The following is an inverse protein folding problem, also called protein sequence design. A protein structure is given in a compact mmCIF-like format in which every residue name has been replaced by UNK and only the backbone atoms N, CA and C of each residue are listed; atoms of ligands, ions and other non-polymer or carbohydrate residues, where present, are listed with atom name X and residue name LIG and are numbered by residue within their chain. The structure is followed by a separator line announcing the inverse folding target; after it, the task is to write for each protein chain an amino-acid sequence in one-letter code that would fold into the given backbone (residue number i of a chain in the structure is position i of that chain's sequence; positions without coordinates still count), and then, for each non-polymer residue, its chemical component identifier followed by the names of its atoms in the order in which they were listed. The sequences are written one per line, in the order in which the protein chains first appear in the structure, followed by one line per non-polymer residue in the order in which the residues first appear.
data_IF_959996492143
#
_entry.id   IF_959996492143
#
_cell.length_a   1.000
_cell.length_b   1.000
_cell.length_c   1.000
_cell.angle_alpha   90.00
_cell.angle_beta   90.00
_cell.angle_gamma   90.00
#
_symmetry.space_group_name_H-M   'P 1'
#
loop_
_entity.id
_entity.type
_entity.pdbx_description
1 polymer ?
#
# COMPACT_ATOMS: atom_id res chain seq x y z
N UNK A 1 -24.38 -7.66 2.65
CA UNK A 1 -23.16 -8.13 3.31
C UNK A 1 -22.75 -8.67 4.39
N UNK A 2 -23.84 -8.53 5.74
CA UNK A 2 -23.84 -8.90 6.89
C UNK A 2 -24.06 -10.53 6.88
N UNK A 3 -24.56 -10.99 5.81
CA UNK A 3 -25.26 -12.57 5.85
C UNK A 3 -23.89 -13.28 5.16
N UNK A 4 -22.89 -12.91 4.66
CA UNK A 4 -21.82 -13.55 4.06
C UNK A 4 -21.14 -14.24 5.60
N UNK A 5 -20.81 -13.22 6.17
CA UNK A 5 -19.66 -13.74 7.35
C UNK A 5 -20.11 -14.62 8.25
N UNK A 6 -21.08 -15.17 8.40
CA UNK A 6 -21.28 -16.06 9.55
C UNK A 6 -21.17 -17.28 8.70
N UNK A 7 -20.95 -17.55 7.56
CA UNK A 7 -20.69 -19.25 6.88
C UNK A 7 -19.40 -18.96 6.64
N UNK A 8 -18.38 -18.07 6.46
CA UNK A 8 -16.89 -18.24 6.27
C UNK A 8 -16.04 -18.18 7.64
N UNK A 9 -16.51 -18.40 8.77
CA UNK A 9 -15.85 -18.44 9.95
C UNK A 9 -14.87 -16.64 10.29
N UNK A 10 -14.58 -16.78 11.36
CA UNK A 10 -13.86 -15.38 11.30
C UNK A 10 -13.12 -15.18 10.26
N UNK A 11 -13.19 -13.83 9.96
CA UNK A 11 -12.12 -13.18 8.93
C UNK A 11 -10.40 -13.16 9.63
N UNK A 12 -9.69 -14.05 8.94
CA UNK A 12 -8.48 -13.36 9.39
C UNK A 12 -7.51 -12.67 9.08
N UNK A 13 -7.84 -12.03 7.33
CA UNK A 13 -7.39 -11.03 6.82
C UNK A 13 -8.64 -11.15 5.10
N UNK A 14 -8.18 -9.70 4.87
CA UNK A 14 -9.26 -9.44 3.74
C UNK A 14 -9.18 -10.29 2.52
N UNK A 15 -8.02 -10.67 2.19
CA UNK A 15 -7.67 -11.48 1.07
C UNK A 15 -8.39 -12.82 0.66
N UNK A 16 -8.26 -13.35 2.25
CA UNK A 16 -9.15 -14.97 2.70
C UNK A 16 -10.53 -14.96 2.34
N UNK A 17 -10.82 -13.60 2.72
CA UNK A 17 -12.01 -13.23 2.88
C UNK A 17 -12.50 -13.59 0.95
N UNK A 18 -11.98 -12.41 0.60
CA UNK A 18 -12.16 -11.99 -1.08
C UNK A 18 -11.97 -12.82 -1.97
N UNK A 19 -11.23 -14.52 -1.49
CA UNK A 19 -11.15 -15.38 -2.44
C UNK A 19 -12.16 -16.44 -2.08
N UNK A 20 -12.62 -16.26 -0.75
CA UNK A 20 -13.83 -16.97 -0.39
C UNK A 20 -14.91 -16.76 -0.86
N UNK A 21 -15.24 -15.08 -1.28
CA UNK A 21 -16.43 -14.98 -2.34
C UNK A 21 -16.29 -15.31 -3.70
N UNK A 22 -15.08 -15.20 -3.98
CA UNK A 22 -14.61 -15.23 -5.26
C UNK A 22 -15.01 -17.07 -5.36
N UNK A 23 -14.76 -18.17 -4.71
CA UNK A 23 -15.25 -19.40 -4.35
C UNK A 23 -16.42 -19.55 -4.55
N UNK A 24 -17.18 -18.92 -3.78
CA UNK A 24 -18.50 -19.30 -3.65
C UNK A 24 -19.18 -18.99 -5.07
N UNK A 25 -18.87 -17.67 -5.84
CA UNK A 25 -19.89 -17.47 -6.93
C UNK A 25 -19.33 -18.68 -7.96
N UNK A 26 -18.86 -18.86 -8.09
CA UNK A 26 -17.95 -20.04 -9.12
C UNK A 26 -18.22 -21.31 -9.02
N UNK A 27 -18.31 -21.73 -7.42
CA UNK A 27 -18.70 -22.98 -6.94
C UNK A 27 -20.44 -22.95 -6.82
N UNK A 28 -21.28 -22.06 -6.84
CA UNK A 28 -22.73 -22.07 -6.52
C UNK A 28 -23.56 -21.88 -8.25
N UNK A 29 -22.58 -20.68 -9.00
CA UNK A 29 -23.21 -20.89 -10.33
C UNK A 29 -22.72 -21.18 -11.44
N UNK A 30 -22.98 -22.26 -11.89
CA UNK A 30 -22.11 -22.64 -13.02
C UNK A 30 -21.92 -21.50 -14.70
N UNK A 31 -22.88 -20.82 -14.70
CA UNK A 31 -23.17 -20.03 -15.34
C UNK A 31 -21.66 -18.66 -15.09
N UNK A 32 -21.60 -18.66 -14.02
CA UNK A 32 -20.60 -17.83 -14.04
C UNK A 32 -19.27 -17.79 -14.31
N UNK A 33 -18.62 -17.08 -15.29
CA UNK A 33 -17.47 -17.31 -15.94
C UNK A 33 -16.28 -16.85 -14.91
N UNK A 34 -16.09 -15.47 -13.70
CA UNK A 34 -15.52 -15.09 -13.40
C UNK A 34 -15.79 -13.94 -12.43
N UNK A 35 -15.27 -14.13 -11.21
CA UNK A 35 -15.65 -13.55 -9.83
C UNK A 35 -14.36 -11.87 -9.73
N UNK A 36 -14.79 -11.34 -9.28
CA UNK A 36 -14.13 -10.19 -8.46
C UNK A 36 -14.04 -9.74 -7.87
N UNK A 37 -13.26 -9.75 -6.66
CA UNK A 37 -13.90 -9.05 -4.88
C UNK A 37 -12.58 -7.85 -4.76
N UNK A 38 -13.01 -6.46 -4.45
CA UNK A 38 -12.88 -5.81 -3.94
C UNK A 38 -12.90 -5.07 -2.24
N UNK A 39 -12.09 -4.86 -1.71
CA UNK A 39 -11.59 -5.38 -0.27
C UNK A 39 -11.13 -4.01 0.46
N UNK A 40 -11.05 -3.29 1.53
CA UNK A 40 -10.86 -1.99 1.89
C UNK A 40 -10.96 -2.37 3.50
N UNK A 41 -9.84 -2.81 4.07
CA UNK A 41 -10.29 -2.31 5.85
C UNK A 41 -10.44 -1.30 6.27
N UNK A 42 -11.37 -1.26 7.38
CA UNK A 42 -11.24 -0.03 7.82
C UNK A 42 -9.93 0.16 9.17
N UNK A 43 -9.25 1.34 8.93
CA UNK A 43 -7.94 1.08 10.48
C UNK A 43 -8.59 1.58 11.28
N UNK A 44 -9.41 0.27 12.31
CA UNK A 44 -9.05 0.54 13.67
C UNK A 44 -7.93 -0.15 14.04
N UNK A 45 -7.39 1.01 14.70
CA UNK A 45 -6.25 0.33 15.97
C UNK A 45 -7.01 0.12 17.37
N UNK A 46 -6.54 -0.80 18.12
CA UNK A 46 -6.97 -1.29 19.52
C UNK A 46 -5.89 -0.04 20.06
N UNK A 47 -6.96 0.50 21.24
CA UNK A 47 -6.80 1.64 22.36
C UNK A 47 -5.48 0.82 23.13
N UNK A 48 -4.37 1.76 23.33
CA UNK A 48 -3.52 1.23 24.15
C UNK A 48 -2.26 2.39 24.81
N UNK A 49 -2.17 2.45 26.41
CA UNK A 49 -1.45 3.84 26.70
C UNK A 49 -0.59 2.77 27.63
N UNK A 50 0.24 2.83 28.25
CA UNK A 50 1.90 2.63 28.36
C UNK A 50 2.08 0.55 28.32
N UNK A 51 1.98 0.35 26.78
CA UNK A 51 2.00 -0.70 26.55
C UNK A 51 0.40 -1.97 26.46
N UNK A 52 -0.32 -1.26 27.51
CA UNK A 52 -1.81 -2.21 27.83
C UNK A 52 -2.70 -1.40 26.82
N UNK A 53 -2.53 -3.23 26.05
CA UNK A 53 -4.23 -2.93 24.81
C UNK A 53 -5.71 -2.98 25.55
N UNK A 54 -6.47 -2.05 25.30
CA UNK A 54 -7.76 -2.08 25.76
C UNK A 54 -8.69 -3.55 25.37
N UNK A 55 -9.08 -3.87 26.10
CA UNK A 55 -10.07 -5.24 25.56
C UNK A 55 -11.15 -4.78 24.81
N UNK A 56 -11.48 -4.30 24.55
CA UNK A 56 -12.77 -3.48 23.41
C UNK A 56 -12.85 -2.12 23.19
N UNK A 57 -11.97 -1.07 23.00
CA UNK A 57 -11.69 0.26 22.99
C UNK A 57 -10.98 -0.08 21.73
N UNK A 58 -10.93 0.88 20.47
CA UNK A 58 -10.61 0.99 19.02
C UNK A 58 -10.56 2.28 18.61
N UNK A 59 -9.53 2.98 18.13
CA UNK A 59 -9.46 4.01 17.59
C UNK A 59 -8.99 4.47 16.16
N UNK A 60 -10.04 5.29 15.22
CA UNK A 60 -9.65 5.24 13.70
C UNK A 60 -8.42 5.85 13.37
N UNK A 61 -7.54 4.88 13.07
CA UNK A 61 -6.00 5.42 12.75
C UNK A 61 -5.68 5.36 11.35
N UNK A 62 -6.08 6.13 10.06
CA UNK A 62 -5.93 5.94 9.24
C UNK A 62 -4.01 6.25 8.54
N UNK A 63 -3.37 5.70 9.04
CA UNK A 63 -1.82 5.83 8.49
C UNK A 63 -1.17 4.60 7.68
N UNK A 64 -2.01 4.73 6.75
CA UNK A 64 -2.01 4.14 5.33
C UNK A 64 -3.38 2.67 5.65
N UNK A 65 -4.11 2.30 4.80
CA UNK A 65 -5.32 1.63 4.62
C UNK A 65 -5.16 0.46 3.77
N UNK A 66 -5.47 -0.57 4.06
CA UNK A 66 -5.23 -1.78 4.12
C UNK A 66 -6.25 -2.79 3.03
N UNK A 67 -5.93 -2.76 1.54
CA UNK A 67 -7.04 -2.93 0.40
C UNK A 67 -6.76 -3.87 -0.14
N UNK A 68 -7.20 -5.27 -0.87
CA UNK A 68 -6.86 -5.84 -1.59
C UNK A 68 -8.16 -6.54 -3.01
N UNK A 69 -7.26 -6.93 -3.95
CA UNK A 69 -8.06 -7.37 -4.76
C UNK A 69 -8.04 -8.93 -5.58
N UNK A 70 -8.82 -9.72 -5.71
CA UNK A 70 -9.38 -11.00 -5.95
C UNK A 70 -9.94 -11.51 -7.13
N UNK A 71 -9.11 -11.61 -8.36
CA UNK A 71 -9.91 -12.04 -9.56
C UNK A 71 -9.49 -13.57 -9.57
N UNK A 72 -10.55 -14.10 -10.10
CA UNK A 72 -10.54 -15.52 -10.32
C UNK A 72 -11.28 -15.70 -11.66
N UNK A 73 -10.87 -16.63 -12.39
CA UNK A 73 -11.78 -17.30 -13.94
C UNK A 73 -12.23 -18.40 -13.68
N UNK A 74 -13.65 -19.20 -13.99
CA UNK A 74 -13.75 -20.49 -13.61
C UNK A 74 -12.44 -21.34 -14.22
N UNK A 75 -12.71 -22.36 -13.34
CA UNK A 75 -11.51 -23.62 -13.48
C UNK A 75 -9.89 -22.88 -13.84
N UNK A 76 -10.03 -21.05 -13.15
CA UNK A 76 -8.24 -20.64 -13.08
C UNK A 76 -8.08 -20.75 -11.85
N UNK A 77 -6.89 -20.20 -11.43
CA UNK A 77 -5.93 -19.91 -9.83
C UNK A 77 -6.51 -18.75 -9.82
N UNK A 78 -6.72 -18.27 -8.68
CA UNK A 78 -7.00 -16.40 -7.95
C UNK A 78 -6.03 -16.11 -8.02
N UNK A 79 -5.68 -14.70 -8.64
CA UNK A 79 -5.02 -13.36 -8.80
C UNK A 79 -5.54 -12.50 -7.55
N UNK A 80 -4.47 -12.54 -6.99
CA UNK A 80 -4.33 -11.94 -5.88
C UNK A 80 -3.38 -10.63 -5.78
N UNK A 81 -4.21 -9.76 -5.62
CA UNK A 81 -3.55 -8.31 -5.09
C UNK A 81 -3.49 -7.57 -3.76
N UNK A 82 -2.81 -7.27 -3.23
CA UNK A 82 -2.58 -6.52 -1.61
C UNK A 82 -2.01 -5.07 -1.93
N UNK A 83 -2.39 -3.83 -1.63
CA UNK A 83 -2.11 -2.87 -1.29
C UNK A 83 -2.49 -1.97 -0.39
N UNK A 84 -1.49 -0.22 -0.27
CA UNK A 84 -1.65 0.63 0.91
C UNK A 84 -2.13 1.75 0.05
N UNK A 85 -3.03 2.08 0.34
CA UNK A 85 -3.86 3.29 0.02
C UNK A 85 -4.06 4.45 1.18
N UNK A 86 -4.34 6.02 0.71
CA UNK A 86 -4.18 7.19 1.95
C UNK A 86 -3.24 7.09 3.12
N UNK A 87 -1.78 6.31 2.87
CA UNK A 87 -0.78 6.52 3.73
C UNK A 87 0.06 8.00 3.41
N UNK A 88 -0.26 9.00 4.18
CA UNK A 88 -0.37 10.47 3.58
C UNK A 88 1.58 10.44 4.36
N UNK A 89 2.00 11.36 4.05
CA UNK A 89 3.72 11.38 4.78
C UNK A 89 4.04 12.72 4.02
N UNK A 90 4.64 13.78 4.96
CA UNK A 90 5.63 14.98 3.99
C UNK A 90 7.21 14.73 4.78
N UNK A 91 8.15 15.45 4.46
CA UNK A 91 9.27 15.64 4.64
C UNK A 91 9.65 17.24 4.48
N UNK A 92 9.88 17.70 5.50
CA UNK A 92 10.06 19.10 4.88
C UNK A 92 11.26 20.00 4.17
N UNK A 93 12.09 18.85 4.09
CA UNK A 93 13.58 19.17 3.71
C UNK A 93 13.97 17.61 2.74
N UNK A 94 15.61 17.25 2.42
CA UNK A 94 16.08 16.42 2.00
C UNK A 94 15.35 16.19 0.08
N UNK A 95 14.74 16.92 -0.12
CA UNK A 95 14.54 16.50 -1.79
C UNK A 95 14.89 17.86 -2.62
N UNK A 96 14.97 17.51 -3.13
CA UNK A 96 15.25 18.71 -4.67
C UNK A 96 14.35 17.56 -6.04
N UNK A 97 14.61 18.61 -6.98
CA UNK A 97 14.48 18.74 -8.19
C UNK A 97 15.13 19.60 -9.05
N UNK A 98 15.96 18.99 -10.08
CA UNK A 98 17.12 19.90 -10.82
C UNK A 98 17.53 19.04 -12.15
N UNK A 99 18.09 19.33 -13.14
CA UNK A 99 18.46 18.72 -14.43
C UNK A 99 17.43 18.28 -14.98
N UNK A 100 16.09 18.80 -15.10
CA UNK A 100 14.97 18.11 -15.61
C UNK A 100 15.27 18.98 -17.19
N UNK A 101 14.66 18.45 -17.98
CA UNK A 101 14.48 19.23 -19.37
C UNK A 101 13.69 20.55 -19.20
N UNK A 102 14.57 21.27 -19.88
CA UNK A 102 14.23 22.95 -20.18
C UNK A 102 13.93 23.33 -21.32
N UNK A 103 12.64 23.44 -22.06
CA UNK A 103 11.67 23.78 -23.23
C UNK A 103 11.32 25.44 -22.83
N UNK A 104 10.84 25.66 -24.10
CA UNK A 104 10.17 27.41 -24.03
C UNK A 104 8.94 26.99 -23.19
N UNK A 105 8.20 26.38 -22.64
CA UNK A 105 7.14 26.14 -21.63
C UNK A 105 7.58 25.89 -20.33
N UNK A 106 8.88 25.85 -20.23
CA UNK A 106 9.23 25.07 -18.95
C UNK A 106 9.44 26.56 -17.85
N UNK A 107 8.81 27.07 -16.85
CA UNK A 107 8.16 27.85 -16.07
C UNK A 107 9.21 27.58 -14.57
N UNK A 108 9.37 26.57 -14.27
CA UNK A 108 9.24 25.69 -13.19
C UNK A 108 11.05 26.40 -13.02
N UNK A 109 11.58 26.66 -11.74
CA UNK A 109 12.78 27.05 -10.75
C UNK A 109 13.54 25.34 -10.71
N UNK A 110 14.74 25.05 -10.71
CA UNK A 110 15.22 24.18 -10.19
C UNK A 110 15.44 24.27 -8.56
N UNK A 111 15.28 23.40 -7.36
CA UNK A 111 15.40 23.44 -6.29
C UNK A 111 16.18 22.39 -5.58
N UNK A 112 17.08 22.66 -5.13
CA UNK A 112 18.41 22.07 -4.10
C UNK A 112 17.21 21.43 -2.91
N UNK A 113 16.41 22.15 -1.87
CA UNK A 113 15.91 21.79 -1.41
C UNK A 113 14.10 22.15 -1.24
N UNK A 114 13.01 21.37 -1.08
CA UNK A 114 11.95 21.47 -1.23
C UNK A 114 11.32 20.29 -0.45
N UNK A 115 10.04 20.90 0.20
CA UNK A 115 8.80 20.01 0.87
C UNK A 115 8.69 18.91 -0.06
N UNK A 116 8.11 17.81 0.51
CA UNK A 116 8.37 16.45 -0.03
C UNK A 116 6.94 16.14 0.36
N UNK A 117 5.59 16.55 -0.28
CA UNK A 117 4.28 15.60 0.59
C UNK A 117 3.45 14.78 -0.78
N UNK A 118 3.29 13.33 0.23
CA UNK A 118 2.40 12.77 -0.63
C UNK A 118 1.55 11.50 -0.25
N UNK A 119 0.41 11.40 -0.83
CA UNK A 119 -0.26 10.59 -0.60
C UNK A 119 -0.09 9.21 -1.36
N UNK A 120 0.46 7.84 -0.80
CA UNK A 120 1.05 6.91 -1.43
C UNK A 120 -0.21 6.01 -1.55
N UNK A 121 0.36 5.35 -3.07
CA UNK A 121 -0.88 4.56 -3.37
C UNK A 121 0.34 3.05 -4.13
N UNK A 122 0.49 1.82 -2.83
CA UNK A 122 0.96 0.73 -3.59
C UNK A 122 0.20 -0.18 -3.85
N UNK A 123 0.34 -1.25 -4.79
CA UNK A 123 -0.75 -2.29 -5.44
C UNK A 123 0.67 -3.35 -5.63
N UNK A 124 0.40 -4.29 -4.97
CA UNK A 124 1.22 -5.69 -5.87
C UNK A 124 0.70 -7.19 -5.69
N UNK A 125 0.92 -7.58 -7.00
CA UNK A 125 0.45 -9.17 -7.03
C UNK A 125 1.40 -10.20 -6.21
N UNK A 126 0.70 -11.16 -5.61
CA UNK A 126 1.13 -12.31 -4.99
C UNK A 126 1.26 -13.29 -6.18
N UNK A 127 2.70 -13.85 -5.58
CA UNK A 127 2.97 -15.64 -6.83
C UNK A 127 2.15 -16.54 -6.34
N UNK A 128 1.90 -16.96 -4.96
CA UNK A 128 1.49 -17.30 -4.36
C UNK A 128 0.33 -17.44 -3.48
N UNK A 129 -1.11 -18.07 -3.08
CA UNK A 129 -2.18 -17.88 -1.90
C UNK A 129 -1.75 -17.93 -0.85
N UNK A 130 -0.83 -18.91 -0.45
CA UNK A 130 -0.21 -19.36 1.23
C UNK A 130 0.89 -18.35 1.96
N UNK A 131 0.63 -17.62 2.18
CA UNK A 131 1.68 -16.42 2.44
C UNK A 131 1.07 -15.60 3.73
N UNK A 132 1.83 -15.16 4.51
CA UNK A 132 0.97 -14.28 5.47
C UNK A 132 0.93 -13.02 5.04
N UNK A 133 0.06 -12.70 4.62
CA UNK A 133 -0.55 -10.92 4.30
C UNK A 133 -0.28 -10.45 4.52
N UNK A 134 -0.73 -10.39 6.30
CA UNK A 134 -0.23 -8.97 7.19
C UNK A 134 0.90 -8.97 7.49
N UNK A 135 2.08 -9.90 7.53
CA UNK A 135 3.03 -9.23 7.73
C UNK A 135 3.98 -8.65 6.36
N UNK A 136 3.41 -9.32 5.26
CA UNK A 136 3.73 -8.52 4.04
C UNK A 136 3.30 -7.14 3.74
N UNK A 137 2.13 -6.71 3.83
CA UNK A 137 1.61 -5.70 4.04
C UNK A 137 2.18 -4.71 5.18
N UNK A 138 2.67 -5.48 5.97
CA UNK A 138 3.37 -4.57 7.25
C UNK A 138 4.98 -4.03 6.86
N UNK A 139 5.57 -5.27 6.41
CA UNK A 139 6.61 -4.67 5.73
C UNK A 139 7.01 -4.37 4.34
N UNK A 140 5.72 -4.39 3.38
CA UNK A 140 5.91 -3.37 2.10
C UNK A 140 5.57 -2.07 2.90
N UNK A 141 4.55 -1.84 4.26
CA UNK A 141 4.88 -0.48 4.60
C UNK A 141 5.74 0.41 5.52
N UNK A 142 6.44 -0.45 6.19
CA UNK A 142 8.00 -0.07 6.21
C UNK A 142 8.88 0.17 5.54
N UNK A 143 8.71 -0.31 4.75
CA UNK A 143 9.88 -0.24 3.06
C UNK A 143 9.63 1.18 2.71
N UNK A 144 8.06 1.53 2.45
CA UNK A 144 8.23 2.31 2.01
C UNK A 144 8.36 3.59 2.83
N UNK A 145 7.81 3.25 3.92
CA UNK A 145 8.30 5.07 5.08
C UNK A 145 9.80 4.68 5.62
N UNK A 146 10.68 3.90 5.29
CA UNK A 146 12.02 4.12 5.30
C UNK A 146 12.73 4.34 4.01
N UNK A 147 11.80 4.32 3.14
CA UNK A 147 12.70 4.78 1.86
C UNK A 147 12.15 5.78 1.79
N UNK A 148 11.35 7.03 2.35
CA UNK A 148 10.55 7.81 1.80
C UNK A 148 11.55 8.91 3.17
N UNK A 149 11.59 8.85 3.94
CA UNK A 149 12.05 9.37 5.27
C UNK A 149 13.96 9.22 5.57
N UNK A 150 14.33 8.29 5.39
CA UNK A 150 15.18 7.79 5.53
C UNK A 150 15.89 7.42 7.03
N UNK A 151 17.29 7.55 7.63
CA UNK A 151 17.72 7.61 8.94
C UNK A 151 16.95 9.18 9.60
N UNK A 152 16.37 8.42 10.97
CA UNK A 152 15.35 9.60 11.70
C UNK A 152 16.61 10.77 12.27
N UNK A 153 17.95 10.47 12.42
CA UNK A 153 18.54 11.76 12.83
C UNK A 153 18.98 12.48 11.37
N UNK A 154 19.21 12.19 10.56
CA UNK A 154 19.69 12.99 9.55
C UNK A 154 19.07 13.17 7.87
N UNK A 155 17.87 12.30 8.20
CA UNK A 155 16.81 11.44 6.75
C UNK A 155 17.76 11.16 5.29
N UNK A 156 17.44 11.29 4.49
CA UNK A 156 18.10 10.54 3.46
C UNK A 156 17.58 11.95 1.75
N UNK A 157 18.53 12.44 1.17
CA UNK A 157 18.13 13.53 -0.15
C UNK A 157 17.44 12.20 -0.91
N UNK A 158 16.14 13.00 -1.47
CA UNK A 158 15.93 12.45 -3.02
C UNK A 158 15.66 13.24 -3.68
N UNK A 159 16.72 13.14 -5.06
CA UNK A 159 16.47 13.83 -5.94
C UNK A 159 15.66 14.33 -6.92
N UNK A 160 14.77 13.00 -7.26
CA UNK A 160 13.35 12.89 -7.44
C UNK A 160 12.60 11.83 -7.18
N UNK A 161 10.99 12.40 -7.49
CA UNK A 161 10.10 11.50 -6.78
C UNK A 161 10.16 10.33 -7.45
N UNK A 162 10.48 10.12 -8.75
CA UNK A 162 10.47 8.83 -9.40
C UNK A 162 11.56 8.00 -9.17
N UNK A 163 13.03 8.26 -8.40
CA UNK A 163 13.93 7.46 -7.79
C UNK A 163 13.49 6.94 -6.59
N UNK A 164 12.74 7.90 -5.51
CA UNK A 164 12.43 7.16 -4.17
C UNK A 164 10.68 6.37 -4.62
N UNK A 165 10.21 6.21 -5.91
CA UNK A 165 9.23 5.33 -6.01
C UNK A 165 10.37 3.85 -6.53
N UNK A 166 11.36 3.96 -7.34
CA UNK A 166 11.90 3.19 -7.63
C UNK A 166 12.70 2.04 -6.55
N UNK A 167 13.20 3.02 -5.47
CA UNK A 167 13.80 2.13 -4.95
C UNK A 167 12.98 1.64 -3.56
N UNK A 168 12.05 1.84 -3.48
CA UNK A 168 10.82 1.01 -2.84
C UNK A 168 10.62 0.02 -3.21
N UNK A 169 10.28 0.09 -4.59
CA UNK A 169 10.11 -0.82 -5.37
C UNK A 169 11.27 -2.26 -5.46
N UNK A 170 12.40 -1.81 -5.64
CA UNK A 170 13.68 -2.45 -5.91
C UNK A 170 13.93 -3.19 -4.31
N UNK A 171 13.66 -2.48 -3.75
CA UNK A 171 13.82 -3.05 -2.04
C UNK A 171 12.45 -4.07 -1.25
N UNK A 172 11.40 -4.08 -2.05
CA UNK A 172 10.17 -5.24 -1.39
C UNK A 172 10.56 -5.90 -2.24
N UNK A 173 10.92 -5.68 -4.04
CA UNK A 173 11.24 -7.15 -4.12
C UNK A 173 12.45 -7.73 -3.90
N UNK A 174 13.20 -7.16 -3.11
CA UNK A 174 14.43 -7.76 -2.91
C UNK A 174 14.70 -8.96 -1.16
N UNK A 175 13.75 -8.01 -0.59
CA UNK A 175 13.25 -8.45 0.95
C UNK A 175 11.93 -9.64 0.81
N UNK A 176 11.03 -9.37 0.24
CA UNK A 176 10.13 -10.16 -0.17
C UNK A 176 9.96 -11.13 -1.99
N UNK A 177 11.30 -11.66 -1.45
CA UNK A 177 11.72 -12.28 -2.46
C UNK A 177 10.82 -13.94 -3.06
N UNK A 178 10.02 -14.29 -3.82
CA UNK A 178 8.80 -15.53 -4.02
C UNK A 178 7.85 -14.92 -3.78
N UNK A 179 7.52 -14.15 -2.88
CA UNK A 179 6.17 -13.63 -2.34
C UNK A 179 4.98 -12.27 -2.84
N UNK A 180 6.04 -11.69 -4.05
CA UNK A 180 5.58 -10.49 -4.93
C UNK A 180 5.96 -10.90 -6.80
N UNK A 181 5.04 -10.32 -7.49
CA UNK A 181 5.48 -10.51 -8.53
C UNK A 181 6.05 -9.18 -9.53
N UNK A 182 7.78 -9.37 -9.92
CA UNK A 182 8.25 -8.20 -9.95
C UNK A 182 7.48 -6.88 -10.57
N UNK A 183 6.87 -7.62 -11.78
CA UNK A 183 6.34 -6.35 -13.06
C UNK A 183 5.01 -5.86 -12.29
N UNK A 184 3.94 -6.25 -11.38
CA UNK A 184 3.53 -5.89 -11.00
C UNK A 184 3.48 -4.98 -9.45
N UNK A 185 3.91 -4.54 -8.98
CA UNK A 185 4.42 -3.84 -8.00
C UNK A 185 4.46 -2.16 -8.42
N UNK A 186 2.72 -1.68 -8.75
CA UNK A 186 2.69 -0.24 -8.59
C UNK A 186 2.47 0.69 -7.81
N UNK A 187 3.40 1.76 -8.00
CA UNK A 187 3.42 3.07 -6.63
C UNK A 187 2.83 3.90 -7.86
N UNK A 188 2.24 4.69 -7.11
CA UNK A 188 1.36 6.20 -7.66
C UNK A 188 1.57 6.85 -6.30
N UNK A 189 1.77 8.42 -6.71
CA UNK A 189 2.17 9.53 -5.56
C UNK A 189 1.05 10.37 -6.32
N UNK A 190 0.13 10.95 -5.52
CA UNK A 190 -0.25 12.58 -5.52
C UNK A 190 0.65 13.47 -4.98
N UNK A 191 1.12 14.14 -5.47
CA UNK A 191 1.91 15.48 -4.96
C UNK A 191 0.77 16.52 -4.90
N UNK A 192 1.07 17.22 -3.70
CA UNK A 192 0.61 18.10 -2.81
C UNK A 192 1.70 19.33 -2.43
N UNK A 193 1.43 20.72 -3.40
CA UNK A 193 2.61 21.54 -3.52
C UNK A 193 2.59 22.40 -2.02
N UNK A 194 1.84 22.11 -1.36
CA UNK A 194 1.67 23.06 0.03
C UNK A 194 2.07 22.58 1.30
N UNK A 195 3.26 23.00 1.48
CA UNK A 195 3.60 22.50 3.41
C UNK A 195 3.61 23.70 4.27
N UNK A 196 3.30 23.60 5.05
CA UNK A 196 3.32 24.89 6.55
C UNK A 196 4.74 24.70 6.40
N UNK A 197 5.61 26.12 6.81
CA UNK A 197 6.94 26.20 7.36
C UNK A 197 6.66 25.88 8.86
N UNK A 198 6.72 25.16 9.27
CA UNK A 198 6.75 24.85 10.71
C UNK A 198 8.32 25.47 11.26
N UNK A 199 8.09 26.32 11.24
CA UNK A 199 9.80 26.98 12.05
C UNK A 199 10.14 26.56 13.93
#
# INVERSE_FOLDING_TARGET
MAHYHDNYGKIRNIETFAMNICEHFLSSFNHVTRAHVYVEEVPWKRFEKNGIKHVHAFIHTPTGTHFCEVEQMRNGPPVIHSGIKDLKVLKTTQSGFEGFLKDQFTTLPEVKDRCFATQVYCKWRYQRRDVDFEAIWGAVRDIVLQKFAGPYDKGEYSPSVQKTLYDIQVLSLSQLPEKIWKSAFRTFTTLTSTCPKWG
#
